data_IF_130437715346
#
_entry.id   IF_130437715346
#
_cell.length_a   1.000
_cell.length_b   1.000
_cell.length_c   1.000
_cell.angle_alpha   90.00
_cell.angle_beta   90.00
_cell.angle_gamma   90.00
#
_symmetry.space_group_name_H-M   'P 1'
#
loop_
_entity.id
_entity.type
_entity.pdbx_description
1 polymer ?
#
# COMPACT_ATOMS: atom_id res chain seq x y z
N UNK A 1 31.96 -2.01 -2.26
CA UNK A 1 31.53 -1.59 -0.78
C UNK A 1 30.31 -1.71 -0.41
N UNK A 2 29.59 -2.59 0.76
CA UNK A 2 28.14 -2.59 1.18
C UNK A 2 27.71 -1.56 0.50
N UNK A 3 26.49 -1.69 0.03
CA UNK A 3 25.21 -0.35 0.05
C UNK A 3 24.49 -0.04 1.27
N UNK A 4 24.07 1.04 0.95
CA UNK A 4 23.63 1.56 2.77
C UNK A 4 22.48 2.23 3.00
N UNK A 5 21.66 2.01 3.52
CA UNK A 5 20.68 2.40 3.21
C UNK A 5 20.23 3.18 4.75
N UNK A 6 19.07 4.28 5.04
CA UNK A 6 18.70 5.09 6.40
C UNK A 6 17.56 5.00 5.81
N UNK A 7 16.10 4.84 6.93
CA UNK A 7 15.01 5.14 6.88
C UNK A 7 14.13 5.57 7.76
N UNK A 8 13.72 7.07 7.01
CA UNK A 8 12.57 7.75 7.63
C UNK A 8 10.76 7.39 7.89
N UNK A 9 10.31 6.74 8.67
CA UNK A 9 8.79 6.31 8.65
C UNK A 9 9.00 4.95 8.80
N UNK A 10 9.30 4.12 9.83
CA UNK A 10 9.83 2.66 10.22
C UNK A 10 8.08 2.31 10.67
N UNK A 11 6.96 2.37 10.08
CA UNK A 11 5.66 1.88 9.71
C UNK A 11 5.93 0.19 9.21
N UNK A 12 5.14 -0.16 9.01
CA UNK A 12 4.74 -2.14 8.26
C UNK A 12 5.72 -1.85 7.09
N UNK A 13 5.52 -0.89 6.14
CA UNK A 13 6.37 -0.98 4.86
C UNK A 13 7.96 -0.71 5.30
N UNK A 14 8.67 0.36 5.92
CA UNK A 14 9.65 0.73 6.14
C UNK A 14 10.30 -0.43 7.06
N UNK A 15 9.85 -1.28 8.34
CA UNK A 15 10.36 -2.25 8.97
C UNK A 15 10.86 -3.69 7.86
N UNK A 16 9.59 -4.02 6.67
CA UNK A 16 9.71 -4.81 5.91
C UNK A 16 10.95 -4.64 5.20
N UNK A 17 10.87 -3.68 4.07
CA UNK A 17 12.16 -2.99 3.50
C UNK A 17 13.35 -3.23 4.19
N UNK A 18 13.45 -2.56 5.43
CA UNK A 18 14.59 -2.29 6.30
C UNK A 18 15.22 -3.94 6.66
N UNK A 19 14.00 -4.50 7.26
CA UNK A 19 14.66 -6.22 7.55
C UNK A 19 15.22 -7.00 6.33
N UNK A 20 14.03 -6.99 5.02
CA UNK A 20 14.81 -7.31 3.90
C UNK A 20 16.20 -7.46 3.35
N UNK A 21 16.14 -5.98 3.15
CA UNK A 21 17.73 -5.19 2.61
C UNK A 21 18.64 -5.74 3.94
N UNK A 22 18.26 -5.88 5.47
CA UNK A 22 18.91 -5.83 6.23
C UNK A 22 19.73 -7.72 5.69
N UNK A 23 18.73 -8.65 5.94
CA UNK A 23 18.27 -9.86 5.66
C UNK A 23 20.01 -9.67 3.96
N UNK A 24 19.93 -9.24 3.03
CA UNK A 24 20.74 -9.16 1.71
C UNK A 24 21.60 -8.60 1.93
N UNK A 25 22.06 -7.81 2.90
CA UNK A 25 23.65 -7.72 3.33
C UNK A 25 23.80 -5.88 3.29
N UNK A 26 22.33 -5.49 3.13
CA UNK A 26 22.59 -4.03 3.39
C UNK A 26 23.00 -3.60 4.83
N UNK A 27 23.51 -2.30 4.98
CA UNK A 27 24.00 -1.64 6.13
C UNK A 27 22.53 -0.57 5.86
N UNK A 28 21.89 -1.22 7.25
CA UNK A 28 21.31 0.15 7.57
C UNK A 28 21.70 0.95 9.00
N UNK A 29 21.81 1.89 8.58
CA UNK A 29 22.26 3.08 9.04
C UNK A 29 21.54 4.15 10.18
N UNK A 30 20.53 4.56 9.67
CA UNK A 30 19.30 5.48 10.66
C UNK A 30 18.20 4.69 10.52
N UNK A 31 17.44 4.54 11.64
CA UNK A 31 15.80 4.27 11.53
C UNK A 31 15.49 5.48 12.27
N UNK A 32 14.30 6.50 11.73
CA UNK A 32 14.07 7.79 11.86
C UNK A 32 12.33 7.26 12.31
N UNK A 33 11.70 7.64 13.26
CA UNK A 33 10.14 7.80 13.72
C UNK A 33 10.09 9.10 14.13
N UNK A 34 8.62 9.34 14.73
CA UNK A 34 8.14 10.34 15.56
C UNK A 34 8.28 10.07 17.28
N UNK A 35 8.96 8.92 17.86
CA UNK A 35 9.24 8.70 19.07
C UNK A 35 10.45 7.84 19.23
N UNK A 36 11.17 7.85 20.30
CA UNK A 36 12.29 7.30 20.44
C UNK A 36 11.74 5.90 20.91
N UNK A 37 11.07 5.16 21.54
CA UNK A 37 10.25 4.40 21.43
C UNK A 37 10.18 3.50 20.24
N UNK A 38 8.88 3.78 19.00
CA UNK A 38 8.98 2.96 18.14
C UNK A 38 10.44 3.31 17.08
N UNK A 39 11.24 3.73 17.33
CA UNK A 39 12.69 3.94 16.57
C UNK A 39 13.07 2.43 17.20
N UNK A 40 13.34 2.17 18.38
CA UNK A 40 14.13 1.26 19.04
C UNK A 40 13.41 -0.09 18.44
N UNK A 41 12.10 0.08 18.82
CA UNK A 41 10.72 -1.38 18.27
C UNK A 41 11.52 -1.44 16.72
N UNK A 42 11.16 -0.45 15.85
CA UNK A 42 11.50 -0.64 14.16
C UNK A 42 12.82 -1.35 14.18
N UNK A 43 13.83 -0.71 15.27
CA UNK A 43 15.23 -1.19 15.29
C UNK A 43 15.47 -2.85 14.91
N UNK A 44 14.61 -3.16 16.25
CA UNK A 44 14.40 -4.50 16.56
C UNK A 44 14.30 -5.17 16.03
N UNK A 45 13.24 -4.94 15.10
CA UNK A 45 12.66 -5.41 13.93
C UNK A 45 13.51 -5.70 12.34
N UNK A 46 13.90 -4.41 12.58
CA UNK A 46 14.58 -4.59 11.39
C UNK A 46 16.22 -5.84 11.38
N UNK A 47 16.75 -6.08 12.83
CA UNK A 47 17.86 -6.02 13.21
C UNK A 47 19.33 -5.21 13.26
N UNK A 48 19.06 -3.98 12.31
CA UNK A 48 20.17 -3.05 12.40
C UNK A 48 20.11 -1.70 12.42
N UNK A 49 20.61 -0.65 12.82
CA UNK A 49 20.38 0.84 12.78
C UNK A 49 20.14 1.54 13.59
N UNK A 50 20.65 2.66 13.67
CA UNK A 50 20.15 3.64 14.46
C UNK A 50 19.67 4.31 15.12
N UNK A 51 18.45 3.82 16.13
CA UNK A 51 17.39 4.19 16.73
C UNK A 51 17.20 5.75 16.67
N UNK A 52 16.61 6.60 15.91
CA UNK A 52 16.56 8.17 15.87
C UNK A 52 15.10 8.59 15.69
N UNK A 53 14.62 9.84 16.85
CA UNK A 53 13.72 10.42 17.02
C UNK A 53 13.40 11.55 16.08
N UNK A 54 12.17 12.24 15.16
CA UNK A 54 11.95 12.99 15.01
C UNK A 54 11.92 14.12 16.36
N UNK A 55 12.52 15.18 16.16
CA UNK A 55 11.88 16.37 17.08
C UNK A 55 10.14 16.78 17.03
N UNK A 56 9.68 17.32 18.23
CA UNK A 56 8.79 17.79 17.78
C UNK A 56 8.84 19.11 17.21
N UNK A 57 10.07 19.60 16.67
CA UNK A 57 9.68 20.83 15.59
C UNK A 57 9.89 20.36 14.43
N UNK A 58 9.75 19.33 13.87
CA UNK A 58 10.23 18.39 12.91
C UNK A 58 8.23 18.26 12.10
N UNK A 59 7.47 18.20 13.37
CA UNK A 59 6.23 18.53 12.90
C UNK A 59 5.04 19.88 12.62
N UNK A 60 5.08 20.20 11.05
CA UNK A 60 3.96 20.80 10.16
C UNK A 60 3.80 22.28 11.22
N UNK A 61 4.88 22.74 12.07
CA UNK A 61 4.58 24.40 12.04
C UNK A 61 5.56 24.63 12.48
N UNK A 62 6.12 25.27 11.91
CA UNK A 62 7.77 25.66 11.82
C UNK A 62 7.15 27.54 12.35
N UNK A 63 6.89 27.19 13.56
CA UNK A 63 7.24 28.64 14.34
C UNK A 63 8.36 28.60 15.00
N UNK A 64 9.57 29.58 14.78
CA UNK A 64 10.47 29.89 15.31
C UNK A 64 10.60 29.41 16.95
N UNK A 65 11.08 28.85 17.28
CA UNK A 65 11.67 28.43 18.84
C UNK A 65 12.52 27.79 19.35
N UNK A 66 14.00 28.13 19.66
CA UNK A 66 15.27 27.02 20.50
C UNK A 66 15.73 26.91 19.30
N UNK A 67 17.42 27.23 19.53
CA UNK A 67 18.54 26.76 18.84
C UNK A 67 19.09 25.98 19.19
N UNK A 68 18.96 25.24 20.57
CA UNK A 68 19.24 23.84 20.73
C UNK A 68 18.36 22.70 20.28
N UNK A 69 16.94 22.82 19.89
CA UNK A 69 16.30 21.46 19.09
C UNK A 69 17.00 21.34 17.52
N UNK A 70 17.29 22.28 17.20
CA UNK A 70 18.07 22.15 15.94
C UNK A 70 19.20 21.72 15.29
N UNK A 71 20.20 21.99 16.57
CA UNK A 71 21.23 21.51 16.70
C UNK A 71 21.24 19.70 16.65
N UNK A 72 20.25 19.58 17.31
CA UNK A 72 20.65 18.21 17.77
C UNK A 72 19.86 17.64 16.70
N UNK A 73 18.86 17.83 16.07
CA UNK A 73 18.44 17.31 14.32
C UNK A 73 19.07 17.28 13.81
N UNK A 74 19.96 18.35 13.63
CA UNK A 74 21.49 18.42 12.26
C UNK A 74 22.50 17.49 12.58
N UNK A 75 23.25 17.13 14.25
CA UNK A 75 23.82 16.08 14.32
C UNK A 75 23.52 14.93 13.83
N UNK A 76 22.38 14.21 14.11
CA UNK A 76 21.88 13.26 13.65
C UNK A 76 21.32 13.23 11.87
N UNK A 77 21.20 14.17 11.37
CA UNK A 77 21.04 14.19 10.22
C UNK A 77 22.71 13.61 9.36
N UNK A 78 23.62 13.77 9.51
CA UNK A 78 25.14 13.43 9.00
C UNK A 78 24.61 11.71 8.93
N UNK A 79 24.05 11.75 10.02
CA UNK A 79 23.80 9.58 9.86
C UNK A 79 23.10 9.31 8.67
N UNK A 80 21.65 9.73 8.58
CA UNK A 80 20.87 9.30 7.66
C UNK A 80 21.40 9.89 6.55
N UNK A 81 22.19 11.11 6.00
CA UNK A 81 22.87 11.05 4.85
C UNK A 81 24.17 10.93 4.54
N UNK A 82 24.84 10.07 5.63
CA UNK A 82 25.90 9.08 5.59
C UNK A 82 25.33 7.64 4.61
N UNK A 83 24.00 7.32 4.41
CA UNK A 83 23.55 6.47 3.66
C UNK A 83 23.61 6.80 2.24
N UNK A 84 23.59 5.74 0.64
CA UNK A 84 23.66 6.26 -0.58
C UNK A 84 21.87 5.94 -0.51
N UNK A 85 21.34 5.43 -0.42
CA UNK A 85 19.63 5.33 -0.53
C UNK A 85 18.77 5.76 0.85
N UNK A 86 18.08 7.07 1.08
CA UNK A 86 17.11 7.40 2.01
C UNK A 86 15.69 7.18 1.38
N UNK A 87 15.18 6.16 2.13
CA UNK A 87 13.67 6.06 2.11
C UNK A 87 12.72 6.75 3.03
N UNK A 88 11.67 7.29 2.44
CA UNK A 88 10.69 7.74 2.93
C UNK A 88 9.58 7.12 2.62
N UNK A 89 9.11 6.25 4.30
CA UNK A 89 8.37 5.10 4.14
C UNK A 89 7.06 6.04 5.30
N UNK A 90 6.85 7.07 5.22
CA UNK A 90 5.64 7.85 6.01
C UNK A 90 4.36 7.62 4.80
N UNK A 91 3.41 7.86 5.39
CA UNK A 91 2.11 8.49 5.10
C UNK A 91 2.12 9.75 4.19
N UNK A 92 0.90 9.95 2.94
CA UNK A 92 0.87 10.46 2.05
C UNK A 92 0.73 11.87 2.18
N UNK A 93 0.16 12.11 3.33
CA UNK A 93 -0.47 13.62 3.52
C UNK A 93 0.81 13.83 4.69
N UNK A 94 1.58 13.10 5.12
CA UNK A 94 2.97 13.72 5.82
C UNK A 94 4.47 14.04 5.23
N UNK A 95 4.31 13.28 3.86
CA UNK A 95 5.53 12.54 3.12
C UNK A 95 6.25 14.10 2.68
N UNK A 96 5.39 15.24 1.67
CA UNK A 96 5.95 16.37 0.95
C UNK A 96 6.51 17.59 1.97
N UNK A 97 5.68 17.46 3.26
CA UNK A 97 5.95 18.22 4.48
C UNK A 97 7.37 18.01 5.02
N UNK A 98 7.46 16.44 5.80
CA UNK A 98 8.50 15.99 5.93
C UNK A 98 9.57 16.04 5.29
N UNK A 99 9.66 15.41 3.90
CA UNK A 99 11.06 16.03 2.70
C UNK A 99 11.27 17.08 2.23
N UNK A 100 10.40 18.45 2.82
CA UNK A 100 10.92 19.81 2.88
C UNK A 100 11.64 20.31 4.29
N UNK A 101 11.02 19.76 4.77
CA UNK A 101 12.14 19.74 6.16
C UNK A 101 13.41 19.68 6.56
N UNK A 102 13.41 17.86 5.91
CA UNK A 102 14.56 17.26 5.81
C UNK A 102 15.36 17.50 4.92
N UNK A 103 15.20 18.34 3.97
CA UNK A 103 15.76 18.43 2.78
C UNK A 103 16.77 20.00 2.73
N UNK A 104 15.64 20.94 3.54
CA UNK A 104 16.37 21.83 4.33
C UNK A 104 17.31 21.75 4.98
N UNK A 105 17.30 21.26 6.20
CA UNK A 105 18.11 20.66 7.28
C UNK A 105 19.58 19.94 6.47
N UNK A 106 19.25 19.04 5.39
CA UNK A 106 20.12 18.34 5.39
C UNK A 106 21.17 18.88 4.17
N UNK A 107 20.40 20.45 3.80
CA UNK A 107 21.50 21.00 2.34
C UNK A 107 22.37 19.93 1.53
N UNK A 108 23.48 20.78 0.80
CA UNK A 108 24.26 19.43 0.40
C UNK A 108 24.92 18.17 0.82
N UNK A 109 24.33 17.74 1.89
CA UNK A 109 24.32 16.50 2.55
C UNK A 109 23.70 14.98 1.63
N UNK A 110 22.49 16.11 0.70
CA UNK A 110 21.85 14.97 -0.21
C UNK A 110 22.41 15.10 -1.47
N UNK A 111 23.27 15.73 -1.57
CA UNK A 111 24.17 15.76 -3.27
C UNK A 111 24.55 14.48 -3.44
N UNK A 112 24.52 13.86 -4.70
CA UNK A 112 24.80 12.50 -5.33
C UNK A 112 23.98 11.52 -4.31
N UNK A 113 23.15 11.78 -3.54
CA UNK A 113 22.25 10.50 -2.26
C UNK A 113 21.22 10.30 -3.56
N UNK A 114 20.56 8.99 -3.46
CA UNK A 114 19.08 8.57 -3.89
C UNK A 114 17.96 8.36 -2.61
N UNK A 115 16.74 9.27 -3.17
CA UNK A 115 16.09 9.34 -1.89
C UNK A 115 15.11 9.06 -2.45
N UNK A 116 14.52 7.98 -2.26
CA UNK A 116 13.12 7.28 -2.54
C UNK A 116 11.57 7.05 -1.59
N UNK A 117 10.26 7.60 -2.18
CA UNK A 117 9.13 6.89 -1.22
C UNK A 117 8.59 5.90 -1.47
N UNK A 118 7.78 5.63 -1.20
CA UNK A 118 7.13 4.35 -0.84
C UNK A 118 5.38 4.78 -1.53
N UNK A 119 5.15 5.74 -1.72
CA UNK A 119 3.38 6.30 -1.73
C UNK A 119 3.03 5.55 -3.51
N UNK A 120 2.01 4.95 -3.22
CA UNK A 120 1.50 4.72 -4.33
C UNK A 120 0.71 5.90 -5.41
N UNK A 121 0.59 6.65 -4.77
CA UNK A 121 -0.12 8.32 -5.23
C UNK A 121 0.76 9.11 -5.57
N UNK A 122 1.67 9.43 -4.78
CA UNK A 122 2.53 10.51 -5.00
C UNK A 122 3.66 10.51 -5.77
N UNK A 123 3.68 11.19 -6.60
CA UNK A 123 5.37 10.99 -7.66
C UNK A 123 6.95 11.84 -7.18
N UNK A 124 7.22 12.01 -7.95
CA UNK A 124 8.90 12.35 -7.10
C UNK A 124 8.62 13.65 -6.60
N UNK A 125 7.80 14.46 -7.45
CA UNK A 125 7.47 15.81 -6.77
C UNK A 125 7.55 16.12 -5.58
N UNK A 126 6.80 15.40 -4.62
CA UNK A 126 6.78 15.09 -3.41
C UNK A 126 7.97 15.21 -2.53
N UNK A 127 9.44 14.51 -3.64
CA UNK A 127 10.82 14.89 -2.62
C UNK A 127 11.53 15.78 -3.40
N UNK A 128 10.70 17.08 -4.61
CA UNK A 128 11.34 17.88 -5.24
C UNK A 128 12.44 18.42 -4.22
N UNK A 129 12.47 19.00 -3.05
CA UNK A 129 13.56 19.55 -2.43
C UNK A 129 14.22 19.17 -2.40
N UNK A 130 14.57 17.74 -2.21
CA UNK A 130 16.21 17.29 -2.37
C UNK A 130 16.56 16.88 -3.31
N UNK A 131 15.90 17.48 -4.92
CA UNK A 131 16.79 17.52 -6.16
C UNK A 131 17.00 19.24 -6.25
N UNK A 132 16.82 19.91 -5.55
CA UNK A 132 17.32 21.17 -5.84
C UNK A 132 18.79 21.08 -4.99
N UNK A 133 19.30 20.52 -3.75
CA UNK A 133 20.44 19.87 -3.34
C UNK A 133 21.30 18.67 -4.00
N UNK A 134 20.59 18.28 -5.15
CA UNK A 134 21.50 17.09 -6.21
C UNK A 134 20.99 15.72 -5.76
N UNK A 135 19.90 15.73 -4.94
CA UNK A 135 19.91 14.06 -4.78
C UNK A 135 18.99 13.53 -6.34
N UNK A 136 19.18 12.38 -6.70
CA UNK A 136 17.91 11.70 -7.44
C UNK A 136 16.98 11.42 -6.88
N UNK A 137 15.75 11.67 -7.41
CA UNK A 137 14.49 11.20 -6.56
C UNK A 137 13.71 10.62 -7.25
N UNK A 138 12.73 9.84 -6.61
CA UNK A 138 11.80 8.82 -6.86
C UNK A 138 10.76 8.31 -6.05
N UNK A 139 10.05 7.12 -7.03
CA UNK A 139 9.42 6.80 -5.93
C UNK A 139 9.62 4.58 -6.21
N UNK A 140 9.26 3.71 -5.38
CA UNK A 140 8.97 2.76 -5.38
C UNK A 140 8.31 2.27 -4.57
N UNK A 141 6.95 1.83 -5.10
CA UNK A 141 5.97 1.37 -4.25
C UNK A 141 5.58 -0.44 -4.79
N UNK A 142 5.90 -1.23 -3.87
CA UNK A 142 5.07 -2.13 -3.82
C UNK A 142 3.82 -2.68 -3.75
N UNK A 143 3.29 -3.01 -4.28
CA UNK A 143 1.58 -3.93 -4.98
C UNK A 143 1.53 -4.84 -3.91
N UNK A 144 1.87 -4.72 -2.32
CA UNK A 144 1.43 -5.41 -1.61
C UNK A 144 0.67 -5.11 -0.38
N UNK A 145 0.09 -6.31 0.09
CA UNK A 145 -0.60 -5.94 1.90
C UNK A 145 0.43 -6.34 2.50
N UNK A 146 0.57 -4.72 3.32
CA UNK A 146 1.09 -5.03 4.91
C UNK A 146 0.40 -5.16 6.04
N UNK A 147 -0.10 -6.22 6.11
CA UNK A 147 -1.38 -6.22 7.09
C UNK A 147 -0.98 -7.64 7.76
N UNK A 148 -1.40 -7.61 9.56
CA UNK A 148 -1.13 -8.57 10.27
C UNK A 148 0.26 -8.63 10.50
N UNK A 149 0.76 -9.59 11.36
CA UNK A 149 1.75 -9.48 12.14
C UNK A 149 2.75 -10.30 11.60
N UNK A 150 3.03 -10.96 10.32
CA UNK A 150 3.66 -11.64 10.09
C UNK A 150 4.37 -10.51 8.94
N UNK A 151 6.27 -10.38 8.70
CA UNK A 151 6.10 -9.55 7.41
C UNK A 151 5.84 -10.31 5.84
N UNK A 152 5.06 -9.81 5.53
CA UNK A 152 4.68 -10.40 3.78
C UNK A 152 6.29 -10.76 2.66
N UNK A 153 6.28 -11.81 2.26
CA UNK A 153 7.60 -12.14 1.33
C UNK A 153 7.14 -11.06 0.22
N UNK A 154 8.37 -10.69 -0.29
CA UNK A 154 7.92 -9.95 -1.55
C UNK A 154 8.67 -10.40 -3.03
N UNK A 155 8.88 -11.47 -3.04
CA UNK A 155 9.60 -12.60 -4.25
C UNK A 155 7.70 -12.23 -5.04
N UNK A 156 7.78 -12.09 -6.38
CA UNK A 156 7.25 -11.51 -7.25
C UNK A 156 5.91 -10.65 -7.13
N UNK A 157 6.43 -9.67 -5.91
CA UNK A 157 5.81 -8.42 -6.06
C UNK A 157 6.09 -7.58 -6.99
N UNK A 158 5.06 -7.34 -7.78
CA UNK A 158 5.12 -6.12 -8.43
C UNK A 158 5.93 -4.50 -7.84
N UNK A 159 6.92 -4.05 -8.03
CA UNK A 159 7.36 -2.77 -7.65
C UNK A 159 7.26 -1.86 -8.34
N UNK A 160 6.00 -0.73 -8.56
CA UNK A 160 5.90 0.48 -9.55
C UNK A 160 6.59 1.29 -9.26
N UNK A 161 7.82 1.58 -10.32
CA UNK A 161 8.90 2.58 -10.27
C UNK A 161 8.82 3.77 -11.10
N UNK A 162 9.27 4.92 -10.73
CA UNK A 162 8.88 6.83 -11.09
C UNK A 162 9.44 7.31 -10.27
N UNK A 163 10.98 8.41 -11.33
CA UNK A 163 11.37 9.43 -10.95
C UNK A 163 12.51 9.69 -11.93
N UNK A 164 13.56 10.17 -11.16
CA UNK A 164 15.00 10.61 -12.13
C UNK A 164 15.50 9.43 -12.58
N UNK A 165 16.34 8.63 -13.81
CA UNK A 165 16.64 8.38 -14.51
C UNK A 165 17.46 7.46 -12.85
N UNK A 166 18.67 8.20 -12.03
CA UNK A 166 19.47 7.36 -11.20
C UNK A 166 18.15 6.64 -10.13
N UNK A 167 17.55 7.25 -9.84
CA UNK A 167 16.73 6.86 -8.80
C UNK A 167 15.47 5.53 -9.25
N UNK A 168 15.33 5.74 -10.55
CA UNK A 168 15.06 4.79 -11.21
C UNK A 168 15.30 3.28 -11.41
N UNK A 169 16.85 3.29 -11.35
CA UNK A 169 17.78 2.30 -11.62
C UNK A 169 17.95 1.92 -10.29
N UNK A 170 18.47 2.89 -9.35
CA UNK A 170 18.42 2.11 -7.83
C UNK A 170 17.49 1.76 -7.42
N UNK A 171 15.55 1.89 -7.76
CA UNK A 171 14.52 1.63 -7.08
C UNK A 171 14.46 -0.11 -8.09
N UNK A 172 15.21 -0.51 -9.78
CA UNK A 172 14.69 -1.53 -9.75
C UNK A 172 15.66 -2.23 -9.23
N UNK A 173 17.14 -1.91 -9.08
CA UNK A 173 18.19 -2.74 -8.48
C UNK A 173 17.87 -3.36 -6.91
N UNK A 174 17.12 -2.37 -6.65
CA UNK A 174 16.57 -2.74 -4.91
C UNK A 174 15.06 -4.09 -5.30
N UNK A 175 14.48 -3.68 -6.16
CA UNK A 175 13.37 -4.55 -6.28
C UNK A 175 13.68 -5.74 -6.68
N UNK A 176 14.37 -5.72 -7.50
CA UNK A 176 14.91 -7.17 -7.89
C UNK A 176 16.16 -7.83 -6.60
N UNK A 177 16.87 -7.38 -6.31
CA UNK A 177 17.33 -7.75 -5.29
C UNK A 177 16.54 -8.40 -4.05
N UNK A 178 15.15 -7.91 -3.76
CA UNK A 178 14.49 -8.17 -3.00
C UNK A 178 13.24 -9.80 -3.52
N UNK A 179 13.60 -10.10 -4.98
CA UNK A 179 12.79 -10.82 -5.14
C UNK A 179 11.46 -10.37 -6.14
N UNK A 180 11.59 -9.10 -6.29
CA UNK A 180 10.48 -8.64 -6.62
C UNK A 180 10.18 -8.44 -8.50
N UNK A 181 9.21 -7.82 -9.09
CA UNK A 181 9.31 -7.21 -10.02
C UNK A 181 9.16 -5.60 -11.02
N UNK A 182 10.12 -5.13 -10.82
CA UNK A 182 10.06 -3.45 -11.29
C UNK A 182 9.54 -3.26 -12.22
N UNK A 183 8.25 -2.30 -12.43
CA UNK A 183 7.46 -2.12 -13.70
C UNK A 183 7.68 -0.41 -13.47
N UNK A 184 8.10 0.07 -14.29
CA UNK A 184 8.15 1.50 -14.54
C UNK A 184 6.35 2.24 -14.78
N UNK A 185 6.15 2.99 -13.95
CA UNK A 185 4.77 3.81 -14.11
C UNK A 185 4.86 5.62 -14.76
N UNK A 186 4.16 5.78 -15.37
CA UNK A 186 4.07 6.84 -15.78
C UNK A 186 3.12 7.92 -14.49
N UNK A 187 3.68 9.13 -14.00
CA UNK A 187 3.37 9.64 -12.67
C UNK A 187 1.79 9.91 -12.88
N UNK A 188 1.31 10.28 -14.22
CA UNK A 188 -0.02 10.42 -14.87
C UNK A 188 -1.22 8.99 -14.06
N UNK A 189 -0.77 8.13 -14.29
CA UNK A 189 -1.05 6.94 -13.88
C UNK A 189 -1.17 6.56 -12.74
N UNK A 190 -0.41 7.14 -12.08
CA UNK A 190 -0.15 6.14 -10.33
C UNK A 190 -1.29 6.50 -9.54
N UNK A 191 -2.42 7.53 -9.65
CA UNK A 191 -3.25 7.46 -9.42
C UNK A 191 -4.88 6.13 -9.41
N UNK A 192 -4.62 6.16 -11.26
CA UNK A 192 -5.79 4.96 -11.45
C UNK A 192 -4.84 3.43 -11.23
N UNK A 193 -3.69 3.37 -10.94
CA UNK A 193 -3.03 2.20 -10.59
C UNK A 193 -3.34 1.84 -8.87
N UNK A 194 -3.28 2.84 -8.05
CA UNK A 194 -3.66 2.73 -6.61
C UNK A 194 -4.89 2.38 -6.73
N UNK A 195 -5.61 3.23 -7.38
CA UNK A 195 -7.25 2.36 -7.30
C UNK A 195 -7.89 1.57 -8.08
N UNK A 196 -6.87 0.89 -8.60
CA UNK A 196 -6.91 -0.76 -9.23
C UNK A 196 -6.78 -1.21 -7.77
N UNK A 197 -5.48 -0.85 -7.00
CA UNK A 197 -5.27 -2.04 -5.71
C UNK A 197 -6.44 -1.80 -4.76
N UNK A 198 -6.90 -0.65 -4.70
CA UNK A 198 -8.20 -0.77 -3.57
C UNK A 198 -9.36 -1.51 -4.15
N UNK A 199 -9.48 -1.39 -4.91
CA UNK A 199 -10.67 -1.57 -5.73
C UNK A 199 -10.50 -3.40 -5.72
N UNK A 200 -9.41 -3.86 -5.95
CA UNK A 200 -9.42 -5.37 -5.93
C UNK A 200 -9.15 -6.09 -4.58
N UNK A 201 -8.32 -5.76 -4.15
CA UNK A 201 -7.73 -5.90 -2.33
C UNK A 201 -8.06 -5.45 -1.22
N UNK A 202 -8.44 -3.76 -1.20
CA UNK A 202 -9.11 -3.16 -0.36
C UNK A 202 -10.76 -3.31 -0.25
N UNK A 203 -10.94 -3.40 -1.27
CA UNK A 203 -12.56 -3.76 -1.16
C UNK A 203 -12.90 -4.92 -0.41
N UNK A 204 -12.38 -6.26 -0.89
CA UNK A 204 -11.82 -7.15 -0.47
C UNK A 204 -12.45 -7.58 0.76
N UNK A 205 -11.84 -6.64 2.16
CA UNK A 205 -12.24 -6.89 3.14
C UNK A 205 -13.65 -6.75 3.46
N UNK A 206 -14.26 -5.38 3.01
CA UNK A 206 -15.58 -5.20 3.07
C UNK A 206 -16.27 -5.93 2.59
N UNK A 207 -16.29 -6.48 1.33
CA UNK A 207 -17.45 -7.58 1.02
C UNK A 207 -17.03 -9.21 1.87
N UNK A 208 -15.74 -9.31 2.34
CA UNK A 208 -15.77 -10.59 3.12
C UNK A 208 -16.28 -10.21 4.22
N UNK A 209 -15.81 -8.96 4.89
CA UNK A 209 -16.83 -8.98 6.64
C UNK A 209 -18.59 -8.77 6.12
N UNK A 210 -19.03 -7.94 5.15
CA UNK A 210 -20.66 -8.10 4.65
C UNK A 210 -20.80 -10.02 4.38
N UNK A 211 -20.14 -10.77 3.79
CA UNK A 211 -20.52 -12.10 3.66
C UNK A 211 -20.22 -13.01 5.12
N UNK A 212 -19.70 -12.52 5.96
CA UNK A 212 -19.55 -12.90 7.37
C UNK A 212 -20.60 -13.00 8.20
N UNK A 213 -21.27 -11.22 7.93
CA UNK A 213 -22.23 -10.83 8.91
C UNK A 213 -23.79 -11.38 8.14
N UNK A 214 -23.60 -11.60 7.04
CA UNK A 214 -24.43 -12.15 6.50
C UNK A 214 -25.05 -13.77 6.44
N UNK A 215 -23.86 -14.78 7.10
CA UNK A 215 -23.65 -16.00 7.50
C UNK A 215 -24.42 -16.08 9.40
N UNK A 216 -23.66 -15.43 9.77
CA UNK A 216 -23.88 -14.70 11.03
C UNK A 216 -25.67 -14.38 11.35
N UNK A 217 -26.05 -13.94 10.33
CA UNK A 217 -27.77 -13.45 10.71
C UNK A 217 -28.82 -14.84 9.72
N UNK A 218 -28.00 -15.49 9.07
CA UNK A 218 -28.37 -16.89 9.25
C UNK A 218 -28.34 -18.05 9.96
N UNK A 219 -27.82 -17.70 11.56
CA UNK A 219 -27.85 -18.50 12.10
C UNK A 219 -26.01 -19.15 12.92
N UNK A 220 -25.19 -18.93 11.89
CA UNK A 220 -23.91 -19.33 12.19
C UNK A 220 -23.00 -18.73 12.93
N UNK A 221 -22.34 -19.50 14.07
CA UNK A 221 -21.50 -18.38 14.85
C UNK A 221 -20.33 -17.97 14.15
N UNK A 222 -19.41 -16.82 14.42
CA UNK A 222 -18.34 -16.20 13.33
C UNK A 222 -17.57 -16.96 12.99
N UNK A 223 -16.87 -18.14 13.87
CA UNK A 223 -16.14 -19.18 13.81
C UNK A 223 -16.62 -19.89 12.15
N UNK A 224 -17.76 -20.30 12.41
CA UNK A 224 -18.48 -21.12 11.25
C UNK A 224 -18.47 -20.50 10.32
N UNK A 225 -18.95 -19.15 10.00
CA UNK A 225 -18.98 -18.37 8.86
C UNK A 225 -17.57 -18.09 8.15
N UNK A 226 -16.81 -18.31 8.57
CA UNK A 226 -15.00 -18.01 8.59
C UNK A 226 -14.89 -19.19 7.77
N UNK A 227 -15.16 -20.45 8.23
CA UNK A 227 -14.52 -21.88 7.93
C UNK A 227 -15.74 -21.92 6.84
N UNK A 228 -16.85 -21.31 6.66
CA UNK A 228 -17.31 -21.47 5.39
C UNK A 228 -17.34 -20.74 4.02
N UNK A 229 -17.44 -19.52 4.44
CA UNK A 229 -16.64 -18.53 3.67
C UNK A 229 -15.01 -18.84 2.56
N UNK A 230 -13.99 -18.73 3.90
CA UNK A 230 -13.15 -18.49 3.33
C UNK A 230 -12.65 -19.51 2.40
N UNK A 231 -12.82 -21.27 2.23
CA UNK A 231 -12.75 -22.04 0.95
C UNK A 231 -13.55 -21.72 -0.24
N UNK A 232 -14.30 -21.01 -0.07
CA UNK A 232 -15.16 -20.61 -1.16
C UNK A 232 -14.36 -19.32 -1.69
N UNK A 233 -13.97 -18.81 -0.91
CA UNK A 233 -13.35 -17.37 -1.39
C UNK A 233 -11.68 -18.07 -2.56
N UNK A 234 -11.44 -18.81 -1.75
CA UNK A 234 -9.87 -19.59 -2.21
C UNK A 234 -10.41 -19.67 -3.70
N UNK A 235 -11.19 -20.83 -3.57
CA UNK A 235 -11.33 -21.25 -5.12
C UNK A 235 -11.57 -20.44 -6.16
N UNK A 236 -12.10 -19.65 -5.58
CA UNK A 236 -13.03 -18.29 -6.77
C UNK A 236 -11.17 -17.62 -6.67
N UNK A 237 -10.83 -17.05 -6.30
CA UNK A 237 -9.16 -16.83 -6.90
C UNK A 237 -8.13 -17.89 -7.89
N UNK A 238 -8.80 -19.04 -7.41
CA UNK A 238 -7.47 -20.12 -8.00
C UNK A 238 -8.42 -19.94 -9.45
N UNK A 239 -9.61 -20.17 -9.48
CA UNK A 239 -10.18 -20.26 -10.34
C UNK A 239 -10.29 -19.18 -11.63
N UNK A 240 -10.36 -17.79 -10.59
CA UNK A 240 -9.53 -16.27 -11.73
C UNK A 240 -8.35 -16.72 -12.17
N UNK A 241 -7.39 -16.75 -11.34
CA UNK A 241 -6.12 -17.20 -11.81
C UNK A 241 -5.42 -17.88 -12.99
N UNK A 242 -6.32 -19.14 -12.78
CA UNK A 242 -6.15 -19.91 -13.96
C UNK A 242 -7.00 -19.67 -15.03
N UNK A 243 -8.03 -19.49 -15.46
CA UNK A 243 -9.15 -19.81 -16.17
C UNK A 243 -9.40 -18.09 -16.62
N UNK A 244 -9.02 -16.89 -16.17
CA UNK A 244 -9.56 -15.54 -16.21
C UNK A 244 -10.71 -15.46 -15.77
N UNK A 245 -11.46 -14.17 -14.79
CA UNK A 245 -12.85 -13.94 -14.49
C UNK A 245 -14.02 -14.19 -15.14
N UNK A 246 -13.99 -13.83 -16.83
CA UNK A 246 -15.14 -14.12 -17.46
C UNK A 246 -15.48 -15.80 -17.17
N UNK A 247 -14.34 -16.32 -17.29
CA UNK A 247 -14.74 -18.31 -17.42
C UNK A 247 -14.79 -18.91 -16.20
N UNK A 248 -13.99 -18.04 -15.03
CA UNK A 248 -14.18 -18.32 -13.36
C UNK A 248 -15.66 -17.64 -13.51
N UNK A 249 -16.63 -17.18 -13.90
CA UNK A 249 -18.20 -15.82 -13.16
C UNK A 249 -19.09 -17.44 -13.20
N UNK A 250 -19.32 -17.42 -12.34
CA UNK A 250 -20.51 -18.42 -11.73
C UNK A 250 -21.93 -18.12 -10.84
N UNK A 251 -22.30 -18.55 -10.33
CA UNK A 251 -23.60 -18.15 -9.44
C UNK A 251 -24.89 -17.78 -10.49
N UNK A 252 -25.68 -17.53 -9.33
CA UNK A 252 -27.30 -17.15 -9.85
C UNK A 252 -26.84 -15.98 -11.42
N UNK A 253 -26.40 -14.99 -11.13
CA UNK A 253 -26.65 -14.00 -12.21
C UNK A 253 -25.86 -14.43 -13.59
N UNK A 254 -24.80 -15.53 -13.50
CA UNK A 254 -24.07 -16.09 -14.91
C UNK A 254 -25.01 -16.82 -15.78
N UNK A 255 -26.10 -17.39 -14.70
CA UNK A 255 -26.80 -18.31 -15.09
C UNK A 255 -28.47 -17.95 -15.53
N UNK A 256 -28.74 -16.95 -15.29
CA UNK A 256 -29.87 -15.79 -15.38
C UNK A 256 -30.81 -16.11 -14.71
N UNK A 257 -30.49 -16.56 -13.71
CA UNK A 257 -31.14 -16.95 -12.52
C UNK A 257 -31.95 -15.47 -11.44
N UNK A 258 -32.55 -14.53 -11.93
CA UNK A 258 -32.94 -13.52 -11.92
C UNK A 258 -34.08 -13.37 -10.23
N UNK A 259 -34.69 -14.57 -10.80
CA UNK A 259 -35.41 -14.63 -9.10
C UNK A 259 -34.94 -14.58 -8.23
N UNK A 260 -33.60 -15.41 -7.92
CA UNK A 260 -32.58 -15.89 -7.00
C UNK A 260 -32.70 -14.30 -6.60
N UNK A 261 -31.85 -13.30 -7.27
CA UNK A 261 -31.46 -11.96 -7.61
C UNK A 261 -32.60 -11.61 -6.57
N UNK A 262 -34.02 -11.43 -6.89
CA UNK A 262 -35.13 -11.11 -6.88
C UNK A 262 -35.09 -11.13 -4.80
N UNK A 263 -35.02 -12.55 -4.67
CA UNK A 263 -35.07 -13.45 -3.20
C UNK A 263 -34.14 -12.99 -2.52
N UNK A 264 -32.52 -12.47 -2.81
CA UNK A 264 -31.88 -12.44 -2.27
C UNK A 264 -32.11 -10.65 -1.78
N UNK A 265 -32.47 -9.88 -2.75
CA UNK A 265 -32.94 -8.56 -2.65
C UNK A 265 -33.72 -8.30 -1.57
N UNK A 266 -34.95 -9.26 -1.46
CA UNK A 266 -35.64 -9.22 0.09
C UNK A 266 -35.20 -9.18 0.86
N UNK A 267 -34.51 -10.31 1.28
CA UNK A 267 -33.66 -11.21 2.43
C UNK A 267 -33.17 -9.94 3.29
N UNK A 268 -32.09 -8.86 1.83
CA UNK A 268 -31.70 -8.02 2.55
C UNK A 268 -32.37 -6.97 2.70
N UNK A 269 -33.78 -6.73 2.61
CA UNK A 269 -34.16 -5.47 3.13
C UNK A 269 -33.84 -5.34 4.66
N UNK A 270 -34.37 -6.60 5.39
CA UNK A 270 -33.99 -5.99 6.92
C UNK A 270 -32.72 -6.17 6.90
N UNK A 271 -31.87 -5.77 7.70
CA UNK A 271 -30.46 -5.22 8.11
C UNK A 271 -29.65 -4.33 7.90
N UNK A 272 -28.50 -4.58 7.65
CA UNK A 272 -27.52 -3.05 7.39
C UNK A 272 -27.72 -2.80 5.91
N UNK A 273 -28.15 -1.34 5.58
CA UNK A 273 -28.53 -0.64 4.38
C UNK A 273 -27.29 -0.64 3.57
N UNK A 274 -26.27 -0.79 4.16
CA UNK A 274 -25.09 -0.65 2.94
C UNK A 274 -24.68 -1.84 2.50
N UNK A 275 -24.85 -3.03 3.18
CA UNK A 275 -24.38 -4.27 2.19
C UNK A 275 -25.50 -4.51 1.59
N UNK A 276 -27.13 -4.02 1.08
CA UNK A 276 -27.83 -4.41 0.31
C UNK A 276 -27.10 -3.48 -0.76
N UNK A 277 -26.97 -2.21 -0.33
CA UNK A 277 -26.36 -1.50 -1.36
C UNK A 277 -25.35 -1.76 -2.26
N UNK A 278 -24.31 -1.71 -1.51
CA UNK A 278 -22.74 -3.06 -2.11
C UNK A 278 -23.43 -4.13 -2.67
N UNK A 279 -24.48 -4.64 -2.30
CA UNK A 279 -24.56 -6.03 -3.28
C UNK A 279 -25.13 -5.67 -4.65
N UNK A 280 -26.03 -4.43 -4.53
CA UNK A 280 -26.59 -4.46 -6.24
C UNK A 280 -25.36 -3.78 -6.69
N UNK A 281 -24.84 -3.02 -6.16
CA UNK A 281 -23.55 -2.19 -6.62
C UNK A 281 -22.54 -2.95 -7.53
N UNK A 282 -22.21 -4.44 -6.51
CA UNK A 282 -21.34 -5.43 -7.23
C UNK A 282 -22.23 -6.34 -8.17
N UNK A 283 -23.70 -6.65 -7.67
CA UNK A 283 -24.20 -7.37 -9.23
C UNK A 283 -24.46 -6.32 -10.47
N UNK A 284 -24.27 -5.25 -10.83
CA UNK A 284 -24.45 -4.62 -12.11
C UNK A 284 -23.22 -4.28 -12.16
N UNK A 285 -22.08 -4.00 -11.72
CA UNK A 285 -20.75 -4.27 -11.99
C UNK A 285 -20.40 -5.40 -12.39
N UNK A 286 -20.40 -6.71 -11.76
CA UNK A 286 -20.38 -7.80 -12.44
C UNK A 286 -21.28 -8.16 -13.97
N UNK A 287 -22.41 -7.83 -13.70
CA UNK A 287 -23.06 -7.67 -14.83
C UNK A 287 -22.38 -7.16 -16.46
N UNK A 288 -22.10 -6.26 -16.32
CA UNK A 288 -21.37 -5.37 -16.87
C UNK A 288 -20.07 -5.08 -17.37
N UNK A 289 -19.53 -5.76 -16.77
CA UNK A 289 -18.16 -6.47 -17.01
C UNK A 289 -17.34 -7.83 -17.13
N UNK A 290 -17.98 -8.79 -16.63
CA UNK A 290 -17.64 -9.87 -16.72
C UNK A 290 -18.83 -10.93 -18.11
N UNK A 291 -20.45 -10.22 -18.15
CA UNK A 291 -21.11 -11.18 -18.87
C UNK A 291 -21.13 -10.85 -19.76
N UNK A 292 -21.16 -12.12 -21.22
CA UNK A 292 -21.33 -11.93 -22.55
C UNK A 292 -22.12 -11.24 -23.27
N UNK A 293 -23.22 -11.07 -22.21
CA UNK A 293 -24.81 -9.98 -23.14
C UNK A 293 -24.55 -8.71 -21.80
N UNK A 294 -24.09 -7.63 -21.59
CA UNK A 294 -23.90 -6.49 -20.87
C UNK A 294 -25.15 -5.93 -20.57
N UNK A 295 -25.84 -5.96 -21.94
CA UNK A 295 -27.02 -4.60 -21.93
C UNK A 295 -28.28 -5.11 -21.42
N UNK A 296 -28.18 -6.67 -22.25
CA UNK A 296 -29.44 -7.29 -21.11
C UNK A 296 -29.08 -7.81 -20.05
N UNK A 297 -28.57 -8.19 -19.43
CA UNK A 297 -28.37 -8.75 -18.12
C UNK A 297 -27.90 -7.98 -17.24
N UNK A 298 -27.55 -6.64 -17.38
CA UNK A 298 -27.84 -5.08 -16.40
C UNK A 298 -29.25 -4.78 -16.56
N UNK A 299 -29.91 -4.79 -17.25
CA UNK A 299 -31.49 -4.62 -17.15
C UNK A 299 -32.15 -5.32 -16.57
N UNK A 300 -31.98 -6.58 -16.46
CA UNK A 300 -32.64 -7.84 -15.75
C UNK A 300 -32.48 -7.45 -14.34
N UNK A 301 -30.60 -7.65 -13.99
CA UNK A 301 -30.16 -7.55 -12.46
C UNK A 301 -30.93 -5.89 -12.29
N UNK A 302 -31.38 -5.41 -12.96
CA UNK A 302 -31.62 -4.04 -12.34
C UNK A 302 -32.78 -4.40 -11.93
N UNK A 303 -34.19 -4.74 -12.52
CA UNK A 303 -35.06 -5.12 -12.43
C UNK A 303 -35.48 -5.78 -10.96
N UNK A 304 -34.76 -6.88 -10.96
CA UNK A 304 -34.73 -7.94 -10.01
C UNK A 304 -33.80 -7.78 -9.06
N UNK A 305 -33.03 -6.46 -8.70
CA UNK A 305 -32.78 -5.54 -7.52
C UNK A 305 -33.74 -4.87 -6.85
N UNK A 306 -34.21 -3.79 -8.13
CA UNK A 306 -35.24 -2.69 -7.45
C UNK A 306 -34.06 -1.62 -7.62
N UNK A 307 -33.42 -1.40 -8.38
CA UNK A 307 -32.28 -0.43 -8.32
C UNK A 307 -32.14 0.06 -9.89
#
# INVERSE_FOLDING_TARGET
MKRTVSIVGAGRVGRTLGRRLHDLGWRILAVVTRSSAKSREAVRVIGAGTPMRLGRSAGLHFRERKTGSMRALALNLDKVFAAEVIFFTTADDVLPSLAGAFARLAGDRSRGRIVLHTSATLDRVALAPFARYGAAVGSMHPMQAFGGSVMPNLKNVIFAVEGDPRAVRMAESIAKSLGGIPVPIATRDKTLYHAAAVMAAGSLYATIEAGLQLLERAGFTRRRAGQTLFPLVRQIFDNIERIGPRAAWTGPLSRGDYEILARHARALRTGVPEIRKAYAALAMLAASLVSANPHEVKKRTAQALDV
#
